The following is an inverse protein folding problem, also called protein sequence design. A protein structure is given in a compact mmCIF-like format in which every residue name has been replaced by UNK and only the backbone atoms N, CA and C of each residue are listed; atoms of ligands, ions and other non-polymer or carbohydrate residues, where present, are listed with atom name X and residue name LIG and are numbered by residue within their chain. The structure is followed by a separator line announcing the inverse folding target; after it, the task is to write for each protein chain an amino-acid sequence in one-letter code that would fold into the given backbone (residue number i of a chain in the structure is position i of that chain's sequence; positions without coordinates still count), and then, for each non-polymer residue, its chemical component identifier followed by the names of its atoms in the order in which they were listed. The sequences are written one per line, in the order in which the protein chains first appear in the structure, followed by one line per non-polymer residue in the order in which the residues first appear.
data_IF_649922302014
#
_entry.id   IF_649922302014
#
_cell.length_a   1.000
_cell.length_b   1.000
_cell.length_c   1.000
_cell.angle_alpha   90.00
_cell.angle_beta   90.00
_cell.angle_gamma   90.00
#
_symmetry.space_group_name_H-M   'P 1'
#
loop_
_entity.id
_entity.type
_entity.pdbx_description
1 polymer ?
2 non-polymer ?
3 water ?
#
# COMPACT_ATOMS: atom_id res chain seq x y z
N UNK A 1 19.76 -7.14 -0.13
CA UNK A 1 19.37 -5.71 0.04
C UNK A 1 19.09 -5.43 1.51
N UNK A 2 19.73 -4.38 2.07
CA UNK A 2 19.61 -4.13 3.51
C UNK A 2 18.16 -3.96 3.96
N UNK A 3 17.84 -4.61 5.08
CA UNK A 3 16.50 -4.60 5.66
C UNK A 3 15.96 -3.19 5.88
N UNK A 4 16.81 -2.29 6.35
CA UNK A 4 16.38 -0.91 6.58
C UNK A 4 16.01 -0.18 5.28
N UNK A 5 16.71 -0.47 4.19
CA UNK A 5 16.34 0.12 2.91
C UNK A 5 14.96 -0.37 2.45
N UNK A 6 14.71 -1.68 2.59
CA UNK A 6 13.39 -2.25 2.29
C UNK A 6 12.31 -1.58 3.14
N UNK A 7 12.61 -1.34 4.42
CA UNK A 7 11.70 -0.59 5.29
C UNK A 7 11.35 0.78 4.69
N UNK A 8 12.35 1.55 4.28
CA UNK A 8 12.08 2.87 3.71
C UNK A 8 11.24 2.77 2.45
N UNK A 9 11.51 1.75 1.64
CA UNK A 9 10.76 1.58 0.39
C UNK A 9 9.28 1.30 0.66
N UNK A 10 9.01 0.43 1.63
CA UNK A 10 7.62 0.11 1.95
C UNK A 10 6.93 1.32 2.60
N UNK A 11 7.64 2.08 3.43
CA UNK A 11 7.08 3.32 3.96
C UNK A 11 6.72 4.31 2.86
N UNK A 12 7.57 4.42 1.84
CA UNK A 12 7.30 5.32 0.72
C UNK A 12 6.05 4.88 -0.03
N UNK A 13 5.89 3.57 -0.22
CA UNK A 13 4.68 3.01 -0.85
C UNK A 13 3.44 3.35 -0.03
N UNK A 14 3.56 3.21 1.28
CA UNK A 14 2.44 3.48 2.18
C UNK A 14 2.03 4.94 2.09
N UNK A 15 3.00 5.85 2.08
CA UNK A 15 2.69 7.27 1.94
C UNK A 15 2.00 7.54 0.59
N UNK A 16 2.56 6.99 -0.48
CA UNK A 16 2.01 7.16 -1.83
C UNK A 16 0.56 6.68 -1.91
N UNK A 17 0.32 5.47 -1.41
CA UNK A 17 -1.03 4.90 -1.46
C UNK A 17 -2.02 5.66 -0.60
N UNK A 18 -1.59 6.07 0.58
CA UNK A 18 -2.51 6.71 1.52
C UNK A 18 -2.92 8.11 1.02
N UNK A 19 -1.93 8.90 0.62
CA UNK A 19 -2.20 10.25 0.13
C UNK A 19 -3.01 10.21 -1.16
N UNK A 20 -2.68 9.27 -2.03
CA UNK A 20 -3.39 9.12 -3.29
C UNK A 20 -4.86 8.79 -3.09
N UNK A 21 -5.14 7.80 -2.24
CA UNK A 21 -6.53 7.42 -2.01
C UNK A 21 -7.29 8.56 -1.34
N UNK A 22 -6.65 9.21 -0.37
CA UNK A 22 -7.27 10.32 0.34
C UNK A 22 -7.67 11.45 -0.61
N UNK A 23 -6.76 11.86 -1.50
CA UNK A 23 -7.03 12.99 -2.38
C UNK A 23 -7.88 12.64 -3.59
N UNK A 24 -7.70 11.45 -4.14
CA UNK A 24 -8.45 11.05 -5.33
C UNK A 24 -9.86 10.56 -4.99
N UNK A 25 -9.97 9.75 -3.94
CA UNK A 25 -11.24 9.11 -3.60
C UNK A 25 -11.96 9.78 -2.43
N UNK A 26 -11.25 10.64 -1.72
CA UNK A 26 -11.88 11.49 -0.71
C UNK A 26 -12.15 10.85 0.63
N UNK A 27 -11.56 9.68 0.88
CA UNK A 27 -11.72 9.03 2.17
C UNK A 27 -10.75 9.61 3.19
N UNK A 28 -11.06 9.41 4.47
CA UNK A 28 -10.23 9.95 5.57
C UNK A 28 -8.80 9.41 5.51
N UNK A 29 -7.88 10.10 6.18
CA UNK A 29 -6.50 9.64 6.23
C UNK A 29 -6.42 8.23 6.81
N UNK A 30 -7.16 7.96 7.88
CA UNK A 30 -7.12 6.64 8.53
C UNK A 30 -7.67 5.55 7.60
N UNK A 31 -8.82 5.79 6.99
CA UNK A 31 -9.37 4.80 6.06
C UNK A 31 -8.39 4.57 4.92
N UNK A 32 -7.78 5.65 4.43
CA UNK A 32 -6.86 5.56 3.30
C UNK A 32 -5.60 4.75 3.62
N UNK A 33 -5.09 4.88 4.84
CA UNK A 33 -3.94 4.09 5.30
C UNK A 33 -4.32 2.61 5.38
N UNK A 34 -5.47 2.36 6.00
CA UNK A 34 -6.01 1.00 6.11
C UNK A 34 -6.21 0.37 4.73
N UNK A 35 -6.82 1.11 3.81
CA UNK A 35 -7.05 0.61 2.45
C UNK A 35 -5.72 0.31 1.76
N UNK A 36 -4.72 1.15 2.00
CA UNK A 36 -3.40 0.93 1.39
C UNK A 36 -2.80 -0.41 1.86
N UNK A 37 -2.82 -0.67 3.17
CA UNK A 37 -2.30 -1.95 3.70
C UNK A 37 -3.09 -3.12 3.13
N UNK A 38 -4.41 -2.98 3.13
CA UNK A 38 -5.28 -4.05 2.68
C UNK A 38 -5.01 -4.37 1.21
N UNK A 39 -4.68 -3.33 0.43
CA UNK A 39 -4.44 -3.48 -1.00
C UNK A 39 -3.05 -4.05 -1.28
N UNK A 40 -2.00 -3.45 -0.73
CA UNK A 40 -0.66 -3.94 -1.03
C UNK A 40 -0.35 -5.33 -0.45
N UNK A 41 -1.08 -5.72 0.60
CA UNK A 41 -0.98 -7.07 1.17
C UNK A 41 -1.78 -8.07 0.33
N UNK A 42 -2.60 -7.53 -0.58
CA UNK A 42 -3.48 -8.29 -1.47
C UNK A 42 -4.68 -8.90 -0.72
N UNK A 43 -4.98 -8.40 0.48
CA UNK A 43 -6.16 -8.85 1.23
C UNK A 43 -7.42 -8.39 0.48
N UNK A 44 -7.52 -7.11 0.15
CA UNK A 44 -8.61 -6.60 -0.71
C UNK A 44 -10.03 -6.87 -0.22
N UNK A 45 -10.35 -6.55 1.03
CA UNK A 45 -11.72 -6.75 1.51
C UNK A 45 -12.79 -6.17 0.58
N UNK A 46 -12.56 -4.99 0.04
CA UNK A 46 -13.57 -4.37 -0.83
C UNK A 46 -14.56 -3.52 -0.06
N UNK A 47 -14.34 -3.36 1.25
CA UNK A 47 -15.12 -2.38 2.03
C UNK A 47 -14.83 -0.96 1.53
N UNK A 48 -13.62 -0.76 1.04
CA UNK A 48 -13.23 0.47 0.34
C UNK A 48 -12.55 0.09 -0.96
N UNK A 49 -12.86 0.84 -2.01
CA UNK A 49 -12.28 0.61 -3.33
C UNK A 49 -12.52 1.87 -4.15
N UNK A 50 -11.67 2.11 -5.16
CA UNK A 50 -11.87 3.34 -5.95
C UNK A 50 -13.14 3.32 -6.78
N UNK A 51 -13.80 4.47 -6.85
CA UNK A 51 -15.05 4.61 -7.60
C UNK A 51 -14.88 5.46 -8.86
N UNK A 52 -13.72 6.09 -9.00
CA UNK A 52 -13.46 6.99 -10.13
C UNK A 52 -12.45 6.38 -11.10
N UNK A 53 -12.50 6.75 -12.40
CA UNK A 53 -11.48 6.28 -13.34
C UNK A 53 -10.05 6.61 -12.90
N UNK A 54 -9.81 7.82 -12.39
CA UNK A 54 -8.48 8.17 -11.89
C UNK A 54 -8.08 7.26 -10.72
N UNK A 55 -9.03 7.02 -9.82
CA UNK A 55 -8.78 6.15 -8.66
C UNK A 55 -8.46 4.75 -9.10
N UNK A 56 -9.14 4.27 -10.13
CA UNK A 56 -8.88 2.94 -10.69
C UNK A 56 -7.47 2.83 -11.29
N UNK A 57 -7.08 3.82 -12.09
CA UNK A 57 -5.74 3.84 -12.65
C UNK A 57 -4.68 3.93 -11.54
N UNK A 58 -4.92 4.80 -10.58
CA UNK A 58 -4.03 4.95 -9.43
C UNK A 58 -3.87 3.63 -8.67
N UNK A 59 -4.98 2.94 -8.45
CA UNK A 59 -4.96 1.67 -7.74
C UNK A 59 -4.11 0.63 -8.48
N UNK A 60 -4.23 0.58 -9.81
CA UNK A 60 -3.38 -0.31 -10.61
C UNK A 60 -1.90 0.02 -10.42
N UNK A 61 -1.55 1.31 -10.40
CA UNK A 61 -0.16 1.70 -10.15
C UNK A 61 0.31 1.28 -8.76
N UNK A 62 -0.54 1.45 -7.75
CA UNK A 62 -0.20 1.05 -6.38
C UNK A 62 0.01 -0.46 -6.30
N UNK A 63 -0.85 -1.21 -6.99
CA UNK A 63 -0.75 -2.67 -7.04
C UNK A 63 0.62 -3.07 -7.59
N UNK A 64 1.00 -2.49 -8.73
CA UNK A 64 2.27 -2.82 -9.39
C UNK A 64 3.48 -2.42 -8.54
N UNK A 65 3.43 -1.23 -7.96
CA UNK A 65 4.56 -0.70 -7.18
C UNK A 65 4.62 -1.25 -5.77
N UNK A 66 3.48 -1.68 -5.25
CA UNK A 66 3.38 -1.95 -3.82
C UNK A 66 3.36 -3.39 -3.39
N UNK A 67 2.79 -4.28 -4.21
CA UNK A 67 2.65 -5.67 -3.78
C UNK A 67 4.00 -6.37 -3.61
N UNK A 68 4.93 -6.14 -4.54
CA UNK A 68 6.25 -6.76 -4.46
C UNK A 68 7.05 -6.19 -3.30
N UNK A 69 6.97 -4.87 -3.14
CA UNK A 69 7.67 -4.17 -2.07
C UNK A 69 7.19 -4.66 -0.70
N UNK A 70 5.88 -4.77 -0.54
CA UNK A 70 5.33 -5.27 0.70
C UNK A 70 5.74 -6.72 0.96
N UNK A 71 5.70 -7.54 -0.08
CA UNK A 71 6.08 -8.95 0.06
C UNK A 71 7.52 -9.10 0.57
N UNK A 72 8.44 -8.32 0.01
CA UNK A 72 9.85 -8.37 0.43
C UNK A 72 9.99 -7.87 1.87
N UNK A 73 9.25 -6.82 2.22
CA UNK A 73 9.29 -6.28 3.57
C UNK A 73 8.83 -7.29 4.62
N UNK A 74 7.73 -7.99 4.36
CA UNK A 74 7.23 -8.94 5.34
C UNK A 74 8.20 -10.11 5.54
N UNK A 75 8.79 -10.59 4.46
CA UNK A 75 9.74 -11.69 4.57
C UNK A 75 11.00 -11.27 5.33
N UNK A 76 11.43 -10.02 5.15
CA UNK A 76 12.58 -9.51 5.92
C UNK A 76 12.25 -9.35 7.40
N UNK A 77 11.02 -8.95 7.70
CA UNK A 77 10.56 -8.85 9.09
C UNK A 77 10.50 -10.22 9.76
N UNK A 78 10.05 -11.23 9.01
CA UNK A 78 10.04 -12.63 9.47
C UNK A 78 11.38 -13.03 10.07
N UNK A 79 12.46 -12.73 9.34
CA UNK A 79 13.82 -13.08 9.76
C UNK A 79 14.18 -12.50 11.13
N UNK A 80 13.84 -11.23 11.34
CA UNK A 80 14.12 -10.55 12.61
C UNK A 80 13.28 -11.08 13.77
N UNK A 81 12.02 -11.40 13.49
CA UNK A 81 11.14 -11.97 14.51
C UNK A 81 11.46 -13.45 14.78
N UNK A 82 11.84 -14.18 13.74
CA UNK A 82 12.27 -15.57 13.89
C UNK A 82 13.79 -15.63 14.09
X LIG B 1 -13.18 -9.01 -1.36
X LIG C 1 -10.43 -10.07 -1.61
X LIG D 1 -7.73 -11.12 -1.84
X LIG E 1 -4.48 -12.39 -2.13
X LIG F 1 6.46 -16.64 -3.10
#
# INVERSE_FOLDING_TARGET
VPATRILLLVLAVIIYGTAGFHFIEGESWTVSLYWTFVTIATVGYGDYSPRTPLGMYFTCTLIVLGIGTFAVAVERLLEFLI
K K
K K
K K
K K
K K
#
